data_IF_806172377591
#
_entry.id   IF_806172377591
#
_cell.length_a   1.000
_cell.length_b   1.000
_cell.length_c   1.000
_cell.angle_alpha   90.00
_cell.angle_beta   90.00
_cell.angle_gamma   90.00
#
_symmetry.space_group_name_H-M   'P 1'
#
loop_
_entity.id
_entity.type
_entity.pdbx_description
1 polymer ?
#
# COMPACT_ATOMS: atom_id res chain seq x y z
N UNK A 1 -15.83 4.35 -26.68
CA UNK A 1 -15.59 3.27 -25.46
C UNK A 1 -14.70 1.95 -26.20
N UNK A 2 -14.83 1.89 -27.69
CA UNK A 2 -14.38 0.77 -27.98
C UNK A 2 -12.56 0.74 -29.00
N UNK A 3 -12.00 1.76 -28.32
CA UNK A 3 -10.66 2.20 -29.33
C UNK A 3 -9.20 2.12 -28.08
N UNK A 4 -9.66 1.61 -26.63
CA UNK A 4 -8.97 1.58 -25.99
C UNK A 4 -8.20 0.25 -25.48
N UNK A 5 -8.96 -0.75 -26.19
CA UNK A 5 -8.36 -1.78 -25.70
C UNK A 5 -7.49 -2.80 -26.67
N UNK A 6 -6.80 -1.63 -27.45
CA UNK A 6 -6.17 -1.95 -29.33
C UNK A 6 -4.52 -2.19 -29.00
N UNK A 7 -4.21 -1.63 -27.99
CA UNK A 7 -3.02 -1.28 -27.66
C UNK A 7 -1.82 -1.95 -26.98
N UNK A 8 -2.13 -2.98 -26.38
CA UNK A 8 -1.31 -3.89 -25.49
C UNK A 8 -1.03 -5.10 -26.22
N UNK A 9 -0.80 -5.75 -27.43
CA UNK A 9 -0.56 -6.72 -27.69
C UNK A 9 1.45 -6.60 -27.36
N UNK A 10 1.99 -7.87 -25.87
CA UNK A 10 3.02 -7.98 -25.50
C UNK A 10 4.30 -8.00 -26.40
N UNK A 11 5.87 -7.35 -26.13
CA UNK A 11 6.33 -7.92 -26.62
C UNK A 11 6.66 -9.00 -25.80
N UNK A 12 6.89 -10.18 -26.80
CA UNK A 12 7.46 -11.24 -26.48
C UNK A 12 9.13 -11.01 -26.23
N UNK A 13 9.80 -10.97 -25.18
CA UNK A 13 11.25 -11.37 -24.53
C UNK A 13 11.23 -12.78 -24.90
N UNK A 14 12.26 -13.34 -26.18
CA UNK A 14 12.73 -14.26 -25.96
C UNK A 14 13.96 -14.62 -25.02
N UNK A 15 13.96 -15.96 -24.61
CA UNK A 15 14.28 -16.09 -23.08
C UNK A 15 15.62 -16.96 -24.08
N UNK A 16 16.49 -16.27 -23.03
CA UNK A 16 18.10 -16.88 -22.92
C UNK A 16 17.67 -18.31 -22.40
N UNK A 17 18.84 -19.75 -22.43
CA UNK A 17 18.25 -20.64 -21.84
C UNK A 17 18.87 -21.07 -20.42
N UNK A 18 18.47 -20.31 -19.60
CA UNK A 18 18.79 -20.39 -18.09
C UNK A 18 17.22 -20.73 -17.67
N UNK A 19 16.13 -21.42 -17.20
CA UNK A 19 15.48 -21.48 -16.42
C UNK A 19 15.47 -20.26 -15.34
N UNK A 20 14.76 -19.74 -15.15
CA UNK A 20 14.26 -18.66 -13.80
C UNK A 20 15.30 -17.26 -13.81
N UNK A 21 15.58 -16.89 -14.95
CA UNK A 21 16.39 -15.73 -14.53
C UNK A 21 15.65 -14.72 -14.63
N UNK A 22 15.76 -13.79 -13.54
CA UNK A 22 15.41 -12.62 -13.14
C UNK A 22 15.44 -11.58 -14.54
N UNK A 23 14.59 -11.30 -14.98
CA UNK A 23 14.48 -9.89 -15.57
C UNK A 23 15.26 -8.72 -15.00
N UNK A 24 16.06 -8.33 -15.12
CA UNK A 24 17.04 -6.83 -14.51
C UNK A 24 16.41 -6.16 -15.13
N UNK A 25 16.11 -5.74 -16.52
CA UNK A 25 15.52 -4.37 -16.75
C UNK A 25 14.14 -3.94 -16.62
N UNK A 26 13.42 -4.87 -16.53
CA UNK A 26 12.28 -4.61 -15.49
C UNK A 26 12.27 -4.52 -14.30
N UNK A 27 13.33 -4.71 -13.85
CA UNK A 27 13.46 -4.47 -11.85
C UNK A 27 13.71 -3.67 -12.06
N UNK A 28 14.80 -2.60 -12.74
CA UNK A 28 15.50 -1.87 -13.00
C UNK A 28 14.15 -0.68 -13.19
N UNK A 29 13.68 -0.86 -14.40
CA UNK A 29 12.07 -0.16 -14.55
C UNK A 29 11.41 -0.05 -13.27
N UNK A 30 10.51 -0.51 -12.52
CA UNK A 30 9.73 -0.93 -11.43
C UNK A 30 10.35 0.18 -10.19
N UNK A 31 11.76 0.39 -9.84
CA UNK A 31 12.31 1.18 -9.20
C UNK A 31 12.45 2.47 -10.29
N UNK A 32 12.44 3.22 -11.34
CA UNK A 32 12.69 4.14 -11.88
C UNK A 32 11.36 4.49 -11.79
N UNK A 33 10.21 3.86 -11.78
CA UNK A 33 8.76 4.35 -11.91
C UNK A 33 8.22 4.75 -10.55
N UNK A 34 9.14 4.25 -10.00
CA UNK A 34 8.95 5.19 -8.39
C UNK A 34 9.55 6.22 -8.17
N UNK A 35 10.21 6.21 -8.74
CA UNK A 35 11.55 7.49 -8.09
C UNK A 35 12.26 7.28 -7.56
N UNK A 36 12.79 6.08 -7.46
CA UNK A 36 13.70 5.54 -6.32
C UNK A 36 14.91 4.94 -7.32
N UNK A 37 16.00 5.24 -6.55
CA UNK A 37 17.45 4.85 -6.22
C UNK A 37 17.91 3.41 -5.89
N UNK A 38 19.00 2.68 -6.53
CA UNK A 38 19.59 1.51 -6.03
C UNK A 38 19.82 1.37 -4.33
N UNK A 39 20.61 2.87 -4.32
CA UNK A 39 21.22 2.80 -3.23
C UNK A 39 20.22 3.06 -1.71
N UNK A 40 18.91 3.88 -1.91
CA UNK A 40 18.03 4.11 -0.75
C UNK A 40 17.21 2.58 -1.00
N UNK A 41 17.33 1.71 -1.84
CA UNK A 41 16.17 0.60 -1.76
C UNK A 41 16.47 -0.58 -1.02
N UNK A 42 15.64 -0.93 -0.56
CA UNK A 42 15.76 -2.05 0.13
C UNK A 42 14.91 -3.51 -0.68
N UNK A 43 15.67 -4.94 -0.87
CA UNK A 43 14.84 -5.70 -1.05
C UNK A 43 14.84 -6.85 0.12
N UNK A 44 13.60 -8.07 -0.12
CA UNK A 44 13.44 -8.96 0.98
C UNK A 44 13.19 -10.02 -0.05
N UNK A 45 13.91 -10.72 0.24
CA UNK A 45 13.68 -12.40 -0.21
C UNK A 45 12.72 -13.51 0.97
N UNK A 46 11.44 -13.76 0.59
CA UNK A 46 11.22 -14.95 1.91
C UNK A 46 10.18 -16.14 0.90
N UNK A 47 10.88 -16.82 1.74
CA UNK A 47 9.65 -18.41 1.12
C UNK A 47 8.61 -18.29 1.64
N UNK A 48 7.53 -18.65 0.84
CA UNK A 48 5.94 -19.07 1.03
C UNK A 48 6.08 -19.88 1.73
N UNK A 49 5.95 -20.85 2.04
CA UNK A 49 5.77 -21.87 2.48
C UNK A 49 7.09 -22.11 3.78
N UNK A 50 7.75 -21.25 4.06
CA UNK A 50 9.04 -21.25 5.18
C UNK A 50 8.13 -21.09 6.78
N UNK A 51 8.39 -22.52 7.51
CA UNK A 51 8.50 -22.20 8.66
C UNK A 51 9.42 -21.09 9.48
N UNK A 52 8.70 -20.35 10.23
CA UNK A 52 9.59 -19.12 10.45
C UNK A 52 11.04 -19.54 11.67
N UNK A 53 11.23 -20.98 11.47
CA UNK A 53 12.19 -21.34 11.99
C UNK A 53 13.46 -21.35 11.50
N UNK A 54 13.23 -21.72 10.06
CA UNK A 54 14.55 -22.50 9.00
C UNK A 54 14.70 -21.83 7.75
N UNK A 55 14.54 -20.74 7.88
CA UNK A 55 14.95 -19.65 7.15
C UNK A 55 14.57 -18.16 7.35
N UNK A 56 16.06 -18.15 7.21
CA UNK A 56 16.21 -16.83 7.28
C UNK A 56 15.86 -16.10 6.47
N UNK A 57 14.82 -15.09 6.14
CA UNK A 57 14.58 -13.98 4.71
C UNK A 57 15.88 -13.68 4.68
N UNK A 58 16.49 -13.19 3.53
CA UNK A 58 17.13 -12.61 3.25
C UNK A 58 16.49 -11.02 3.14
N UNK A 59 17.59 -10.24 3.59
CA UNK A 59 16.94 -9.00 3.24
C UNK A 59 18.67 -7.70 2.57
N UNK A 60 18.42 -7.00 1.76
CA UNK A 60 19.37 -6.24 1.41
C UNK A 60 19.49 -5.09 0.95
N UNK A 61 20.27 -4.28 0.44
CA UNK A 61 20.00 -3.16 -0.81
C UNK A 61 19.87 -3.58 -1.95
N UNK A 62 19.40 -3.20 -2.93
CA UNK A 62 18.54 -3.30 -4.48
C UNK A 62 19.80 -3.91 -5.02
N UNK A 63 21.03 -3.06 -5.17
CA UNK A 63 23.04 -2.40 -5.20
C UNK A 63 23.21 -4.34 -5.04
N UNK A 64 22.10 -5.14 -4.55
CA UNK A 64 22.75 -6.49 -4.38
C UNK A 64 21.77 -7.20 -5.35
N UNK A 65 21.39 -7.46 -6.40
CA UNK A 65 20.07 -7.58 -7.01
C UNK A 65 20.35 -9.29 -7.54
N UNK A 66 21.70 -9.46 -7.74
CA UNK A 66 22.14 -10.85 -8.31
C UNK A 66 22.04 -11.86 -7.23
N UNK A 67 22.69 -11.17 -5.86
CA UNK A 67 21.92 -12.24 -4.58
C UNK A 67 20.32 -12.49 -4.50
N UNK A 68 19.49 -11.56 -4.82
CA UNK A 68 18.37 -11.61 -4.55
C UNK A 68 17.72 -12.75 -5.53
N UNK A 69 18.67 -12.53 -6.72
CA UNK A 69 17.96 -13.67 -8.24
C UNK A 69 18.65 -14.73 -7.69
N UNK A 70 19.62 -15.36 -7.36
CA UNK A 70 20.12 -16.63 -6.39
C UNK A 70 19.11 -16.84 -5.49
N UNK A 71 18.35 -16.24 -4.47
CA UNK A 71 17.68 -16.20 -4.15
C UNK A 71 16.25 -16.73 -4.12
N UNK A 72 15.60 -15.86 -5.51
CA UNK A 72 14.29 -16.78 -6.41
C UNK A 72 14.36 -17.58 -6.97
N UNK A 73 15.73 -18.02 -7.43
CA UNK A 73 16.18 -19.32 -7.95
C UNK A 73 16.35 -20.42 -7.16
N UNK A 74 15.92 -19.93 -5.84
CA UNK A 74 15.80 -21.00 -4.83
C UNK A 74 14.75 -21.81 -3.98
N UNK A 75 13.68 -20.44 -4.54
CA UNK A 75 12.77 -20.49 -4.50
C UNK A 75 11.79 -19.50 -3.67
N UNK A 76 12.50 -18.28 -3.30
CA UNK A 76 12.07 -17.64 -2.63
C UNK A 76 11.63 -16.19 -3.48
N UNK A 77 10.41 -16.05 -2.91
CA UNK A 77 9.58 -14.76 -3.94
C UNK A 77 10.37 -13.55 -3.45
N UNK A 78 10.67 -12.64 -4.52
CA UNK A 78 11.21 -11.18 -4.16
C UNK A 78 10.02 -9.97 -3.94
N UNK A 79 10.67 -9.55 -3.17
CA UNK A 79 10.15 -8.03 -2.71
C UNK A 79 10.65 -7.00 -2.66
N UNK A 80 10.17 -5.75 -3.20
CA UNK A 80 10.50 -4.17 -3.05
C UNK A 80 9.83 -3.35 -1.68
N UNK A 81 10.86 -3.06 -0.89
CA UNK A 81 10.12 -1.56 -0.44
C UNK A 81 9.61 -1.02 -0.92
N UNK A 82 8.60 -0.18 -0.81
CA UNK A 82 7.61 0.19 -1.45
C UNK A 82 8.49 2.11 -1.58
N UNK A 83 7.82 2.12 0.12
CA UNK A 83 8.74 3.57 0.28
C UNK A 83 10.20 3.97 0.70
N UNK A 84 10.56 5.07 0.61
CA UNK A 84 12.05 5.40 1.20
C UNK A 84 12.48 5.71 2.30
N UNK A 85 13.56 4.07 2.86
CA UNK A 85 14.19 4.48 4.10
C UNK A 85 15.15 3.96 4.52
N UNK A 86 15.60 3.52 5.29
CA UNK A 86 17.06 3.17 6.13
C UNK A 86 17.11 1.41 6.36
N UNK A 87 15.96 1.08 5.60
CA UNK A 87 15.63 -0.14 6.53
C UNK A 87 14.06 -0.85 5.95
N UNK A 88 13.77 -1.94 6.75
CA UNK A 88 12.55 -2.97 6.21
C UNK A 88 11.32 -2.55 7.68
N UNK A 89 11.78 -1.43 8.19
CA UNK A 89 10.76 -1.38 9.34
C UNK A 89 10.34 -0.28 9.27
N UNK A 90 8.92 -0.05 9.72
CA UNK A 90 7.83 0.82 10.11
C UNK A 90 8.98 2.27 10.50
N UNK A 91 9.53 2.35 11.75
CA UNK A 91 10.68 3.22 11.90
C UNK A 91 11.54 3.43 11.27
N UNK A 92 11.95 2.83 10.01
CA UNK A 92 13.24 3.01 9.41
C UNK A 92 12.50 3.85 8.10
N UNK A 93 11.35 4.02 7.49
CA UNK A 93 11.06 4.80 7.03
C UNK A 93 10.88 6.46 6.78
N UNK A 94 11.22 6.94 5.62
CA UNK A 94 11.50 8.53 6.33
C UNK A 94 10.36 9.60 5.02
N UNK A 95 10.18 8.34 3.57
CA UNK A 95 9.52 9.34 2.94
C UNK A 95 8.51 8.16 2.11
N UNK A 96 7.69 8.33 1.93
CA UNK A 96 6.21 7.94 1.13
C UNK A 96 5.95 8.22 -0.43
N UNK A 97 6.52 7.75 -1.55
CA UNK A 97 6.77 7.45 -2.79
C UNK A 97 5.33 7.49 -3.78
N UNK A 98 4.29 6.60 -3.06
CA UNK A 98 3.45 6.31 -3.76
C UNK A 98 2.22 5.60 -2.72
N UNK A 99 1.10 5.44 -3.39
CA UNK A 99 -0.28 4.91 -2.73
C UNK A 99 -0.46 3.56 -3.40
N UNK A 100 -0.73 2.75 -2.77
CA UNK A 100 -1.10 1.13 -3.60
C UNK A 100 -1.96 0.80 -3.04
N UNK A 101 -2.54 -0.39 -4.07
CA UNK A 101 -3.78 -1.64 -3.95
C UNK A 101 -3.51 -2.72 -4.11
N UNK A 102 -3.87 -3.90 -3.40
CA UNK A 102 -3.20 -5.36 -3.42
C UNK A 102 -4.79 -5.95 -3.04
N UNK A 103 -5.12 -6.67 -3.50
CA UNK A 103 -6.26 -7.87 -3.58
C UNK A 103 -6.63 -9.36 -3.77
N UNK A 104 -5.93 -10.20 -2.99
CA UNK A 104 -5.73 -11.75 -3.30
C UNK A 104 -7.35 -12.19 -3.00
N UNK A 105 -8.38 -12.05 -2.82
CA UNK A 105 -9.94 -12.68 -2.77
C UNK A 105 -10.02 -12.52 -4.37
N UNK A 106 -9.92 -11.56 -5.85
CA UNK A 106 -10.76 -11.38 -6.76
C UNK A 106 -9.88 -11.90 -7.68
N UNK A 107 -10.54 -11.60 -8.63
CA UNK A 107 -10.08 -12.22 -9.79
C UNK A 107 -9.13 -10.60 -10.60
N UNK A 108 -8.21 -11.05 -11.29
CA UNK A 108 -7.80 -9.32 -12.06
C UNK A 108 -8.21 -8.22 -12.64
N UNK A 109 -9.36 -9.15 -13.17
CA UNK A 109 -9.98 -8.06 -14.11
C UNK A 109 -11.17 -7.55 -13.10
N UNK A 110 -11.68 -8.12 -11.99
CA UNK A 110 -12.17 -7.28 -11.17
C UNK A 110 -11.94 -6.91 -10.14
N UNK A 111 -10.21 -6.81 -9.90
CA UNK A 111 -9.80 -6.04 -9.05
C UNK A 111 -9.38 -4.51 -9.95
N UNK A 112 -9.28 -4.46 -11.36
CA UNK A 112 -8.76 -3.44 -12.32
C UNK A 112 -10.02 -2.49 -12.52
N UNK A 113 -11.25 -3.57 -12.49
CA UNK A 113 -13.01 -2.73 -12.85
C UNK A 113 -13.02 -1.97 -12.04
N UNK A 114 -12.83 -2.37 -10.24
CA UNK A 114 -12.94 -2.02 -9.32
C UNK A 114 -12.09 -0.65 -9.06
N UNK A 115 -10.60 -0.42 -9.26
CA UNK A 115 -10.62 0.65 -9.21
C UNK A 115 -10.70 1.48 -10.41
N UNK A 116 -10.83 1.48 -11.56
CA UNK A 116 -10.90 1.91 -12.63
C UNK A 116 -12.55 2.51 -12.22
N UNK A 117 -13.46 2.34 -11.05
CA UNK A 117 -14.67 2.96 -11.17
C UNK A 117 -14.44 3.83 -10.29
N UNK A 118 -13.85 3.82 -9.50
CA UNK A 118 -13.39 5.15 -8.12
C UNK A 118 -12.13 5.93 -8.13
N UNK A 119 -11.00 5.32 -8.88
CA UNK A 119 -9.52 5.97 -9.00
C UNK A 119 -9.39 6.39 -9.98
N UNK A 120 -7.87 6.91 -10.45
CA UNK A 120 -7.76 7.63 -11.52
C UNK A 120 -6.90 6.37 -12.55
N UNK A 121 -6.43 6.75 -13.51
CA UNK A 121 -5.36 5.63 -14.21
C UNK A 121 -4.68 5.43 -13.45
N UNK A 122 -3.85 3.86 -12.91
CA UNK A 122 -2.49 3.94 -12.69
C UNK A 122 -1.45 4.56 -13.15
N UNK A 123 -0.12 5.05 -12.17
CA UNK A 123 0.76 4.95 -13.04
C UNK A 123 1.27 3.73 -13.77
N UNK A 124 1.25 2.53 -12.82
CA UNK A 124 1.73 1.29 -13.67
C UNK A 124 0.86 0.19 -12.56
N UNK A 125 0.62 -0.63 -13.33
CA UNK A 125 0.47 -2.32 -12.14
C UNK A 125 1.31 -3.12 -12.37
N UNK A 126 1.96 -4.21 -11.38
CA UNK A 126 2.63 -5.37 -11.07
C UNK A 126 1.70 -6.18 -11.10
N UNK A 127 1.69 -7.24 -11.97
CA UNK A 127 0.84 -8.12 -12.35
C UNK A 127 1.68 -9.64 -11.43
N UNK A 128 1.05 -10.12 -10.13
CA UNK A 128 1.68 -11.13 -9.99
C UNK A 128 0.96 -12.66 -10.00
N UNK A 129 1.39 -13.51 -9.20
CA UNK A 129 0.43 -15.18 -9.41
C UNK A 129 -0.59 -15.11 -9.15
N UNK A 130 -1.35 -14.03 -8.01
CA UNK A 130 -2.41 -14.26 -7.64
C UNK A 130 -3.36 -12.41 -8.02
N UNK A 131 -2.74 -11.43 -7.70
CA UNK A 131 -3.03 -10.28 -7.88
C UNK A 131 -2.50 -9.44 -8.62
N UNK A 132 -3.38 -8.41 -8.82
CA UNK A 132 -2.52 -6.95 -9.29
C UNK A 132 -2.28 -5.92 -7.98
N UNK A 133 -0.69 -5.53 -8.19
CA UNK A 133 -0.60 -4.51 -6.92
C UNK A 133 -0.74 -3.23 -8.00
N UNK A 134 -1.42 -2.15 -8.07
CA UNK A 134 -1.96 -0.85 -8.38
C UNK A 134 -1.03 0.32 -7.60
N UNK A 135 -0.59 0.94 -8.61
CA UNK A 135 0.01 2.06 -8.29
C UNK A 135 -0.23 3.61 -8.49
N UNK A 136 -0.63 4.48 -7.49
CA UNK A 136 -0.40 5.57 -7.77
C UNK A 136 0.85 6.51 -7.38
N UNK A 137 1.82 7.09 -8.07
CA UNK A 137 3.05 7.27 -7.29
C UNK A 137 3.35 8.53 -7.42
N UNK A 138 3.47 9.45 -6.43
CA UNK A 138 3.17 10.76 -6.17
C UNK A 138 4.17 11.82 -6.95
N UNK A 139 4.04 13.00 -7.37
CA UNK A 139 4.64 14.32 -7.78
C UNK A 139 5.99 14.76 -7.11
N UNK A 140 5.76 14.15 -5.74
CA UNK A 140 6.60 14.81 -4.16
C UNK A 140 6.11 13.81 -3.33
N UNK A 141 7.46 13.25 -2.33
CA UNK A 141 7.51 12.51 -1.98
C UNK A 141 6.54 13.07 -0.51
N UNK A 142 5.93 12.15 0.25
CA UNK A 142 5.40 13.08 1.79
C UNK A 142 6.01 12.29 2.60
N UNK A 143 5.64 13.02 4.03
CA UNK A 143 6.04 12.33 5.46
C UNK A 143 5.07 11.17 5.53
N UNK A 144 5.28 10.03 6.36
CA UNK A 144 4.66 9.06 6.96
C UNK A 144 3.50 8.99 7.89
N UNK A 145 3.48 10.48 8.25
CA UNK A 145 2.07 10.73 9.46
C UNK A 145 1.43 11.13 8.31
N UNK A 146 1.55 11.88 7.11
CA UNK A 146 0.38 12.30 6.31
C UNK A 146 -0.26 11.04 4.79
N UNK A 147 0.84 10.34 4.76
CA UNK A 147 1.17 8.89 3.87
C UNK A 147 -0.25 7.95 4.50
N UNK A 148 -0.21 7.40 5.66
CA UNK A 148 -0.90 6.72 6.84
C UNK A 148 -2.36 6.27 6.61
N UNK A 149 -2.78 7.54 6.73
CA UNK A 149 -4.06 7.92 7.19
C UNK A 149 -4.73 7.67 5.73
N UNK A 150 -4.28 8.29 4.52
CA UNK A 150 -4.52 8.34 3.20
C UNK A 150 -4.73 7.06 2.56
N UNK A 151 -3.42 6.27 2.49
CA UNK A 151 -3.34 4.91 2.19
C UNK A 151 -4.82 3.85 2.63
N UNK A 152 -5.02 4.37 4.25
CA UNK A 152 -6.32 3.84 4.66
C UNK A 152 -7.32 3.65 4.03
N UNK A 153 -7.59 4.99 3.98
CA UNK A 153 -8.69 5.84 3.06
C UNK A 153 -8.66 4.69 1.28
N UNK A 154 -7.57 5.51 1.28
CA UNK A 154 -7.68 4.22 0.17
C UNK A 154 -7.85 2.88 -0.34
N UNK A 155 -7.32 2.36 0.95
CA UNK A 155 -7.90 0.48 1.09
C UNK A 155 -8.78 0.37 0.98
N UNK A 156 -9.45 1.30 1.97
CA UNK A 156 -11.14 1.19 2.72
C UNK A 156 -11.83 1.26 1.23
N UNK A 157 -11.61 2.50 0.78
CA UNK A 157 -12.73 2.85 -0.74
C UNK A 157 -12.47 1.71 -1.83
N UNK A 158 -11.61 1.37 -2.43
CA UNK A 158 -11.54 0.30 -3.36
C UNK A 158 -11.46 -1.22 -2.60
N UNK A 159 -11.67 -1.15 -1.22
CA UNK A 159 -11.92 -2.15 -0.57
C UNK A 159 -10.36 -3.42 -0.84
N UNK A 160 -9.59 -3.73 -0.90
CA UNK A 160 -8.09 -3.51 -1.38
C UNK A 160 -7.83 -4.46 0.18
N UNK A 161 -7.07 -4.67 0.23
CA UNK A 161 -6.43 -5.95 1.57
C UNK A 161 -5.92 -4.98 2.43
N UNK A 162 -6.34 -4.90 3.82
CA UNK A 162 -6.10 -4.52 4.70
C UNK A 162 -4.73 -4.33 4.77
N UNK A 163 -4.00 -5.61 5.21
CA UNK A 163 -2.52 -5.88 5.37
C UNK A 163 -1.56 -5.13 4.75
N UNK A 164 -1.96 -4.51 3.61
CA UNK A 164 -1.08 -3.33 2.75
C UNK A 164 -1.06 -1.96 3.23
N UNK A 165 -1.68 -1.75 4.50
CA UNK A 165 -1.33 -0.54 5.19
C UNK A 165 -0.05 -0.04 5.58
N UNK A 166 0.81 -0.73 6.15
CA UNK A 166 2.30 -0.36 6.59
C UNK A 166 2.66 0.16 5.45
N UNK A 167 3.85 1.16 6.51
CA UNK A 167 4.55 1.89 6.10
C UNK A 167 5.79 1.04 5.09
N UNK A 168 6.30 0.38 5.64
CA UNK A 168 7.33 -0.72 5.37
C UNK A 168 6.67 -1.79 4.46
N UNK A 169 5.90 -1.89 4.05
CA UNK A 169 5.08 -2.90 2.86
C UNK A 169 6.00 -3.16 1.82
N UNK A 170 6.28 -4.47 1.80
CA UNK A 170 7.57 -4.86 0.89
C UNK A 170 6.35 -5.41 -0.15
N UNK A 171 6.07 -5.25 -1.78
CA UNK A 171 5.44 -5.65 -2.62
C UNK A 171 6.49 -6.76 -3.52
N UNK A 172 5.65 -7.62 -4.67
CA UNK A 172 6.37 -8.57 -5.43
C UNK A 172 6.93 -7.68 -6.30
N UNK A 173 8.62 -8.42 -6.31
CA UNK A 173 9.71 -7.00 -7.29
C UNK A 173 9.03 -7.45 -8.86
N UNK A 174 9.17 -6.41 -10.02
CA UNK A 174 8.46 -6.68 -11.01
C UNK A 174 10.07 -7.48 -11.60
N UNK A 175 10.38 -8.55 -12.22
CA UNK A 175 10.66 -9.11 -13.46
C UNK A 175 11.32 -10.21 -12.38
N UNK A 176 11.34 -10.31 -11.42
CA UNK A 176 11.32 -11.62 -10.44
C UNK A 176 10.15 -12.88 -10.91
N UNK A 177 10.53 -14.45 -10.53
CA UNK A 177 9.82 -15.29 -10.86
C UNK A 177 8.77 -15.35 -9.37
N UNK A 178 7.30 -15.40 -10.04
CA UNK A 178 6.75 -16.10 -8.66
C UNK A 178 6.99 -17.62 -7.91
N UNK A 179 7.48 -17.56 -6.68
CA UNK A 179 6.86 -18.72 -6.10
C UNK A 179 6.37 -19.16 -5.37
N UNK A 180 5.50 -20.40 -5.65
CA UNK A 180 3.83 -20.40 -5.18
C UNK A 180 4.02 -21.08 -3.80
N UNK A 181 3.30 -21.56 -3.31
CA UNK A 181 3.39 -22.27 -1.18
C UNK A 181 3.86 -23.31 -1.41
N UNK A 182 4.31 -23.64 -2.54
CA UNK A 182 5.38 -25.47 -2.51
C UNK A 182 6.82 -24.68 -2.41
N UNK A 183 7.39 -23.52 -2.83
CA UNK A 183 8.29 -22.71 -3.25
C UNK A 183 9.05 -23.22 -4.48
N UNK A 184 7.42 -23.22 -5.37
CA UNK A 184 8.21 -23.43 -7.08
C UNK A 184 8.32 -22.11 -7.67
N UNK A 185 9.12 -21.88 -8.42
CA UNK A 185 8.79 -21.10 -9.83
C UNK A 185 7.92 -21.37 -10.85
N UNK A 186 6.84 -20.45 -10.96
CA UNK A 186 5.71 -20.63 -11.92
C UNK A 186 5.49 -19.95 -12.77
N UNK A 187 5.57 -18.24 -12.33
CA UNK A 187 5.35 -16.72 -13.51
C UNK A 187 6.22 -16.36 -13.49
N UNK A 188 6.54 -15.75 -14.26
CA UNK A 188 7.45 -14.28 -14.32
C UNK A 188 6.09 -13.24 -13.77
N UNK A 189 6.90 -12.31 -12.62
CA UNK A 189 5.76 -10.61 -12.06
C UNK A 189 6.21 -10.21 -13.23
N UNK A 190 5.21 -9.51 -13.91
CA UNK A 190 5.31 -8.69 -15.36
C UNK A 190 4.95 -7.07 -14.43
N UNK A 191 5.03 -6.14 -15.17
CA UNK A 191 4.46 -5.01 -15.31
C UNK A 191 3.50 -4.59 -16.51
N UNK A 192 2.39 -4.08 -16.40
CA UNK A 192 1.19 -3.79 -17.16
C UNK A 192 0.78 -2.34 -17.18
N UNK A 193 0.20 -1.80 -18.30
CA UNK A 193 -0.63 -0.38 -17.84
C UNK A 193 0.23 0.71 -17.72
N UNK A 194 1.27 0.47 -18.11
CA UNK A 194 2.51 1.43 -17.58
C UNK A 194 2.43 3.16 -18.18
N UNK A 195 1.65 3.86 -17.27
CA UNK A 195 1.23 5.41 -18.14
C UNK A 195 2.13 6.12 -17.72
N UNK A 196 3.04 5.82 -16.39
CA UNK A 196 4.56 7.32 -15.77
C UNK A 196 3.59 8.07 -15.40
N UNK A 197 2.64 8.24 -15.72
CA UNK A 197 1.76 9.49 -14.60
C UNK A 197 2.04 9.72 -13.13
N UNK A 198 2.36 10.57 -13.02
CA UNK A 198 2.53 11.02 -11.50
C UNK A 198 1.46 11.78 -11.32
N UNK A 199 1.19 11.81 -9.12
CA UNK A 199 -0.04 12.19 -9.36
C UNK A 199 0.38 13.26 -7.77
N UNK A 200 -0.15 14.48 -8.00
CA UNK A 200 -0.50 15.47 -6.67
C UNK A 200 -1.31 14.59 -5.73
N UNK A 201 -0.95 14.83 -4.40
CA UNK A 201 -1.44 14.17 -3.19
C UNK A 201 -3.30 14.58 -3.22
N UNK A 202 -2.94 16.01 -3.43
CA UNK A 202 -4.78 16.51 -3.80
C UNK A 202 -5.61 15.69 -4.57
N UNK A 203 -4.81 15.71 -5.85
CA UNK A 203 -5.74 14.80 -7.15
C UNK A 203 -6.13 13.30 -6.42
N UNK A 204 -5.31 13.21 -5.70
CA UNK A 204 -5.56 11.42 -5.31
C UNK A 204 -6.70 11.78 -4.21
N UNK A 205 -6.57 12.62 -3.18
CA UNK A 205 -7.68 12.91 -2.10
C UNK A 205 -8.85 13.40 -2.52
N UNK A 206 -8.93 14.07 -4.30
CA UNK A 206 -10.39 14.77 -3.94
C UNK A 206 -11.09 13.92 -4.64
N UNK A 207 -10.62 12.31 -4.79
CA UNK A 207 -10.81 11.13 -5.51
C UNK A 207 -11.31 10.30 -4.45
N UNK A 208 -11.05 10.45 -3.16
CA UNK A 208 -11.81 9.72 -2.05
C UNK A 208 -12.85 10.09 -1.20
N UNK A 209 -13.48 9.14 -0.47
CA UNK A 209 -14.70 9.54 0.24
C UNK A 209 -14.47 10.80 1.38
N UNK A 210 -14.91 11.73 1.86
CA UNK A 210 -15.18 12.93 2.84
C UNK A 210 -14.57 12.11 4.46
N UNK A 211 -14.48 12.01 5.09
CA UNK A 211 -13.80 11.74 6.64
C UNK A 211 -15.01 12.64 7.12
N UNK A 212 -15.78 11.63 7.21
CA UNK A 212 -16.75 12.57 8.88
C UNK A 212 -15.85 12.38 9.80
N UNK A 213 -15.49 14.02 10.38
CA UNK A 213 -15.08 14.55 11.55
C UNK A 213 -15.53 12.93 12.77
N UNK A 214 -14.65 12.00 13.38
CA UNK A 214 -15.41 11.51 14.46
C UNK A 214 -15.74 11.62 15.54
N UNK A 215 -17.19 11.90 16.34
CA UNK A 215 -17.31 12.17 17.30
C UNK A 215 -16.15 12.38 18.21
N UNK A 216 -15.98 13.57 18.41
CA UNK A 216 -14.81 13.28 19.72
C UNK A 216 -14.92 12.44 20.61
N UNK A 217 -14.55 11.77 21.69
CA UNK A 217 -15.27 11.06 22.73
C UNK A 217 -15.42 12.31 23.65
N UNK A 218 -16.54 12.39 24.02
CA UNK A 218 -17.29 12.92 24.92
C UNK A 218 -16.30 12.88 26.49
N UNK A 219 -15.60 13.93 26.97
CA UNK A 219 -14.94 13.32 28.10
C UNK A 219 -15.66 13.08 29.39
N UNK A 220 -15.81 11.35 29.33
CA UNK A 220 -16.95 11.34 30.51
C UNK A 220 -16.21 11.71 31.84
N UNK A 221 -17.37 12.20 32.39
CA UNK A 221 -18.01 13.05 33.51
C UNK A 221 -17.35 12.10 34.58
N UNK A 222 -16.67 11.61 35.17
CA UNK A 222 -16.43 10.72 36.00
C UNK A 222 -17.00 11.34 37.30
N UNK A 223 -18.16 10.80 37.26
CA UNK A 223 -19.02 11.32 38.43
C UNK A 223 -18.66 10.28 40.16
N UNK A 224 -18.79 11.69 40.79
CA UNK A 224 -17.94 10.84 41.99
C UNK A 224 -18.88 9.59 42.88
N UNK A 225 -18.45 8.72 43.45
CA UNK A 225 -19.46 7.49 43.78
C UNK A 225 -20.22 8.05 44.62
N UNK A 226 -21.47 7.75 44.23
CA UNK A 226 -22.93 8.31 45.24
C UNK A 226 -22.57 8.40 47.03
N UNK A 227 -23.17 9.89 47.28
CA UNK A 227 -22.46 10.37 48.68
C UNK A 227 -21.14 11.11 48.80
N UNK A 228 -20.66 11.61 48.29
CA UNK A 228 -19.57 12.97 47.95
C UNK A 228 -20.41 14.40 47.34
N UNK A 229 -19.62 14.89 48.69
CA UNK A 229 -20.18 16.49 48.76
C UNK A 229 -19.16 17.19 46.91
N UNK A 230 -19.90 17.32 46.36
CA UNK A 230 -19.00 18.23 45.36
C UNK A 230 -18.28 19.70 45.87
N UNK A 231 -16.80 19.68 45.14
CA UNK A 231 -16.54 21.20 45.42
C UNK A 231 -17.28 22.12 44.66
N UNK A 232 -17.09 23.23 45.44
CA UNK A 232 -18.27 24.97 44.66
C UNK A 232 -18.04 24.99 43.97
N UNK A 233 -16.87 24.62 43.21
CA UNK A 233 -16.39 25.02 41.56
C UNK A 233 -17.17 24.04 40.82
N UNK A 234 -17.35 22.92 40.54
CA UNK A 234 -17.99 21.71 39.96
C UNK A 234 -19.17 21.70 39.34
N UNK A 235 -19.81 22.75 39.92
CA UNK A 235 -20.94 23.42 39.66
C UNK A 235 -21.20 23.90 38.46
N UNK A 236 -20.12 25.08 38.17
CA UNK A 236 -19.99 26.24 37.45
C UNK A 236 -19.92 25.42 36.14
N UNK A 237 -18.58 24.19 36.29
CA UNK A 237 -18.22 23.61 35.04
C UNK A 237 -19.08 23.21 34.30
N UNK A 238 -20.54 22.80 35.22
CA UNK A 238 -21.49 21.39 34.53
C UNK A 238 -22.21 22.60 33.82
N UNK A 239 -22.71 23.93 34.24
CA UNK A 239 -23.37 24.36 33.64
C UNK A 239 -22.90 25.18 32.71
N UNK A 240 -21.64 25.81 32.55
CA UNK A 240 -20.97 26.40 31.46
C UNK A 240 -20.97 25.15 30.07
N UNK A 241 -20.64 23.35 30.31
CA UNK A 241 -20.57 22.92 29.51
C UNK A 241 -22.06 22.36 28.85
N UNK A 242 -23.05 22.48 29.92
CA UNK A 242 -24.33 22.61 29.03
C UNK A 242 -24.55 23.73 28.36
N UNK A 243 -24.11 24.76 28.27
CA UNK A 243 -24.78 26.41 27.65
C UNK A 243 -23.69 25.94 26.99
N UNK A 244 -22.69 25.06 26.06
CA UNK A 244 -21.59 24.69 25.12
C UNK A 244 -22.47 24.04 24.14
N UNK A 245 -24.20 23.39 24.54
CA UNK A 245 -24.76 22.51 23.87
C UNK A 245 -25.86 22.82 22.56
N UNK A 246 -25.14 23.18 21.24
CA UNK A 246 -26.46 24.23 20.25
C UNK A 246 -27.82 23.65 20.63
N UNK A 247 -28.28 24.46 20.39
CA UNK A 247 -30.30 24.40 20.49
C UNK A 247 -30.34 23.15 19.50
N UNK A 248 -31.26 21.96 19.72
CA UNK A 248 -32.02 20.86 18.96
C UNK A 248 -32.04 22.28 18.06
N UNK A 249 -32.40 22.13 16.14
CA UNK A 249 -32.76 22.46 15.37
C UNK A 249 -34.36 21.26 15.09
N UNK A 250 -35.56 22.12 15.65
CA UNK A 250 -36.42 21.32 15.50
C UNK A 250 -36.91 20.77 14.00
N UNK A 251 -36.84 19.72 14.08
CA UNK A 251 -37.41 18.51 12.45
C UNK A 251 -36.60 17.83 12.15
N UNK A 252 -35.45 17.50 12.89
CA UNK A 252 -34.47 16.59 12.55
C UNK A 252 -34.61 14.94 13.41
N UNK A 253 -35.84 15.06 13.38
CA UNK A 253 -36.72 13.80 14.15
C UNK A 253 -36.86 12.37 13.18
N UNK A 254 -36.46 11.44 13.01
CA UNK A 254 -36.71 9.94 13.05
C UNK A 254 -35.38 8.95 13.41
#
# INVERSE_FOLDING_TARGET
>A
MENLLAFFEGVGVENSNQPWQLDAAMAHQHLELLGKDETSSFLGAYKPNGSRKDLKPWTGPFSELETAQRKNQEGSGLYLCINNGTGLKDADIQQCVALWSEDDKRSKDEQLERWLARMPVPTFIVETGKSLHIYLVLIQPIAPALWKPIQSRLIDFVDGDPAVKSLSRVLRLAGSWYANKDNELTRLVTMRNVTGKRYDLEEIVSCLPEVEPKPQPVPSLKFPPKGGTYPSGTIRNIVDALRCIPPRVPGTGT
#
